data_IF_424921108290
#
_entry.id   IF_424921108290
#
_cell.length_a   1.000
_cell.length_b   1.000
_cell.length_c   1.000
_cell.angle_alpha   90.00
_cell.angle_beta   90.00
_cell.angle_gamma   90.00
#
_symmetry.space_group_name_H-M   'P 1'
#
loop_
_entity.id
_entity.type
_entity.pdbx_description
1 polymer ?
#
# COMPACT_ATOMS: atom_id res chain seq x y z
N UNK A 1 -19.61 18.16 -15.45
CA UNK A 1 -20.47 18.84 -14.18
C UNK A 1 -19.17 18.24 -13.33
N UNK A 2 -18.91 19.48 -12.34
CA UNK A 2 -18.14 19.38 -11.07
C UNK A 2 -18.63 18.60 -10.00
N UNK A 3 -18.19 17.52 -9.57
CA UNK A 3 -18.71 17.04 -8.84
C UNK A 3 -18.81 18.17 -7.44
N UNK A 4 -19.85 17.63 -6.81
CA UNK A 4 -20.18 18.65 -5.39
C UNK A 4 -19.44 18.20 -4.03
N UNK A 5 -18.58 18.93 -3.73
CA UNK A 5 -17.71 18.96 -2.97
C UNK A 5 -16.28 20.10 -3.18
N UNK A 6 -15.86 20.37 -3.88
CA UNK A 6 -14.78 21.22 -4.30
C UNK A 6 -14.49 22.28 -3.48
N UNK A 7 -15.78 23.09 -2.71
CA UNK A 7 -15.51 24.40 -2.11
C UNK A 7 -14.83 23.52 -0.48
N UNK A 8 -14.69 22.60 -0.16
CA UNK A 8 -14.17 22.13 1.14
C UNK A 8 -12.81 21.96 1.73
N UNK A 9 -12.21 20.90 0.77
CA UNK A 9 -10.63 21.37 0.84
C UNK A 9 -9.75 22.20 0.88
N UNK A 10 -10.22 23.06 -0.15
CA UNK A 10 -9.24 24.24 -0.35
C UNK A 10 -9.85 25.16 0.55
N UNK A 11 -10.96 25.57 1.01
CA UNK A 11 -11.12 25.92 2.46
C UNK A 11 -10.72 25.75 4.18
N UNK A 12 -10.52 24.36 3.99
CA UNK A 12 -9.71 23.70 4.87
C UNK A 12 -8.16 23.65 5.01
N UNK A 13 -7.86 23.93 3.62
CA UNK A 13 -6.36 24.18 3.89
C UNK A 13 -5.86 25.93 3.93
N UNK A 14 -6.85 26.40 3.59
CA UNK A 14 -6.79 28.16 3.83
C UNK A 14 -7.07 28.07 5.58
N UNK A 15 -7.69 27.38 6.56
CA UNK A 15 -8.00 27.56 7.54
C UNK A 15 -7.03 26.94 8.47
N UNK A 16 -6.19 26.09 8.18
CA UNK A 16 -4.56 25.15 8.83
C UNK A 16 -3.77 26.49 8.52
N UNK A 17 -3.83 27.12 7.01
CA UNK A 17 -2.81 28.25 6.95
C UNK A 17 -2.56 29.48 7.62
N UNK A 18 -4.15 30.04 8.30
CA UNK A 18 -4.37 31.06 8.84
C UNK A 18 -4.55 30.94 10.48
N UNK A 19 -4.46 29.72 11.11
CA UNK A 19 -4.21 29.72 12.45
C UNK A 19 -2.98 29.80 13.43
N UNK A 20 -2.56 30.28 14.07
CA UNK A 20 -1.49 30.79 15.65
C UNK A 20 -1.47 29.04 16.85
N UNK A 21 -0.49 29.17 17.59
CA UNK A 21 -0.05 28.14 17.68
C UNK A 21 -1.70 27.97 19.29
N UNK A 22 -2.34 29.07 19.52
CA UNK A 22 -3.08 29.26 20.78
C UNK A 22 -4.56 28.64 20.47
N UNK A 23 -4.73 27.97 19.00
CA UNK A 23 -6.25 27.27 19.42
C UNK A 23 -5.97 25.81 20.17
N UNK A 24 -6.80 25.01 20.92
CA UNK A 24 -6.53 23.97 21.57
C UNK A 24 -6.07 22.34 20.35
N UNK A 25 -4.93 22.07 20.71
CA UNK A 25 -4.38 21.30 19.60
C UNK A 25 -5.38 19.80 18.79
N UNK A 26 -6.09 19.61 19.81
CA UNK A 26 -7.21 18.83 19.81
C UNK A 26 -8.23 19.29 18.43
N UNK A 27 -8.73 20.57 18.68
CA UNK A 27 -9.44 21.11 17.32
C UNK A 27 -8.57 20.78 16.05
N UNK A 28 -7.53 21.29 16.04
CA UNK A 28 -6.78 21.32 14.74
C UNK A 28 -6.61 19.91 14.24
N UNK A 29 -5.73 18.75 15.34
CA UNK A 29 -5.87 17.81 14.84
C UNK A 29 -7.45 17.26 14.06
N UNK A 30 -8.45 17.28 14.80
CA UNK A 30 -9.70 17.32 14.30
C UNK A 30 -10.33 17.55 12.80
N UNK A 31 -9.78 18.66 12.72
CA UNK A 31 -10.10 18.81 11.22
C UNK A 31 -8.79 18.38 10.20
N UNK A 32 -7.67 18.69 10.62
CA UNK A 32 -6.69 17.93 9.87
C UNK A 32 -7.34 16.53 9.45
N UNK A 33 -7.74 15.81 10.19
CA UNK A 33 -7.90 14.15 10.11
C UNK A 33 -9.46 14.28 9.45
N UNK A 34 -10.45 14.71 9.65
CA UNK A 34 -11.35 15.53 8.30
C UNK A 34 -11.01 15.36 6.99
N UNK A 35 -10.18 16.18 7.11
CA UNK A 35 -9.39 16.66 5.54
C UNK A 35 -8.93 15.12 5.04
N UNK A 36 -7.52 14.71 6.08
CA UNK A 36 -7.30 13.77 5.12
C UNK A 36 -8.83 12.63 5.00
N UNK A 37 -9.50 12.13 5.71
CA UNK A 37 -10.42 10.73 5.75
C UNK A 37 -10.77 11.98 4.35
N UNK A 38 -11.52 12.74 3.69
CA UNK A 38 -11.51 12.72 2.64
C UNK A 38 -10.66 12.83 1.46
N UNK A 39 -9.45 13.23 1.70
CA UNK A 39 -8.58 13.28 0.59
C UNK A 39 -8.47 11.62 0.21
N UNK A 40 -8.58 10.24 1.30
CA UNK A 40 -8.10 9.43 1.25
C UNK A 40 -9.40 8.42 0.88
N UNK A 41 -10.70 9.09 1.03
CA UNK A 41 -12.09 8.18 0.44
C UNK A 41 -11.83 8.24 -1.30
N UNK A 42 -11.71 10.08 -1.46
CA UNK A 42 -11.53 10.79 -3.16
C UNK A 42 -10.46 9.54 -3.50
N UNK A 43 -8.97 9.44 -2.83
CA UNK A 43 -7.99 8.43 -3.65
C UNK A 43 -8.89 6.86 -3.74
N UNK A 44 -10.00 6.36 -2.56
CA UNK A 44 -10.59 5.28 -2.90
C UNK A 44 -11.26 5.10 -3.70
N UNK A 45 -12.01 6.09 -4.02
CA UNK A 45 -13.29 6.89 -5.63
C UNK A 45 -12.38 6.61 -6.45
N UNK A 46 -11.06 7.71 -6.33
CA UNK A 46 -10.49 7.38 -8.10
C UNK A 46 -10.04 6.01 -8.38
N UNK A 47 -9.18 4.82 -7.50
CA UNK A 47 -8.94 4.08 -7.51
C UNK A 47 -10.29 2.83 -8.18
N UNK A 48 -11.51 3.02 -7.60
CA UNK A 48 -12.61 2.69 -8.27
C UNK A 48 -12.88 2.72 -9.68
N UNK A 49 -12.73 4.10 -10.19
CA UNK A 49 -13.42 4.73 -10.96
C UNK A 49 -12.52 4.52 -12.30
N UNK A 50 -11.30 4.52 -11.80
CA UNK A 50 -10.31 4.19 -12.72
C UNK A 50 -9.97 2.42 -13.28
N UNK A 51 -10.75 1.69 -12.77
CA UNK A 51 -10.49 0.53 -12.67
C UNK A 51 -9.70 -0.22 -11.94
N UNK A 52 -8.40 0.46 -11.23
CA UNK A 52 -7.14 0.57 -10.50
C UNK A 52 -7.43 -0.56 -9.76
N UNK A 53 -8.45 -0.72 -8.87
CA UNK A 53 -9.02 -2.11 -8.18
C UNK A 53 -7.70 -3.01 -7.76
N UNK A 54 -7.43 -3.39 -9.22
CA UNK A 54 -6.91 -4.48 -9.85
C UNK A 54 -5.41 -4.25 -10.44
N UNK A 55 -4.22 -4.62 -9.95
CA UNK A 55 -3.08 -3.78 -10.56
C UNK A 55 -2.50 -5.10 -11.47
N UNK A 56 -1.94 -5.34 -12.51
CA UNK A 56 -1.22 -6.43 -13.01
C UNK A 56 -0.11 -6.46 -12.90
N UNK A 57 0.68 -7.42 -12.51
CA UNK A 57 2.20 -7.94 -11.87
C UNK A 57 2.60 -8.61 -12.91
N UNK A 58 2.08 -9.03 -13.81
CA UNK A 58 2.25 -9.74 -14.67
C UNK A 58 3.04 -11.36 -14.56
N UNK A 59 3.57 -11.61 -15.14
CA UNK A 59 4.78 -13.22 -14.80
C UNK A 59 5.65 -13.26 -14.14
N UNK A 60 6.17 -14.14 -13.00
CA UNK A 60 7.01 -14.32 -12.43
C UNK A 60 7.72 -15.48 -12.37
N UNK A 61 9.06 -15.26 -12.76
CA UNK A 61 9.57 -16.55 -12.79
C UNK A 61 10.97 -16.68 -11.81
N UNK A 62 11.19 -17.15 -10.90
CA UNK A 62 12.31 -17.67 -10.09
C UNK A 62 12.84 -19.10 -9.79
N UNK A 63 13.88 -18.65 -10.16
CA UNK A 63 15.08 -19.74 -9.26
C UNK A 63 15.23 -19.27 -7.89
N UNK A 64 15.41 -20.67 -7.07
CA UNK A 64 15.83 -21.19 -5.84
C UNK A 64 16.64 -21.74 -4.87
N UNK A 65 17.65 -21.76 -4.42
CA UNK A 65 18.60 -22.77 -4.03
C UNK A 65 18.73 -22.23 -2.13
N UNK A 66 18.24 -23.49 -1.58
CA UNK A 66 18.49 -23.54 -0.15
C UNK A 66 19.10 -24.63 0.68
N UNK A 67 19.84 -24.58 1.39
CA UNK A 67 20.04 -25.93 1.58
C UNK A 67 19.20 -26.34 3.21
N UNK A 68 18.62 -27.23 3.24
CA UNK A 68 17.33 -27.67 4.80
C UNK A 68 18.17 -29.09 4.91
N UNK A 69 18.78 -29.05 6.43
CA UNK A 69 19.14 -30.71 7.13
C UNK A 69 20.29 -31.04 6.26
N UNK A 70 21.35 -30.17 5.68
CA UNK A 70 22.44 -30.55 4.83
C UNK A 70 22.18 -31.31 3.68
N UNK A 71 20.65 -30.86 3.14
CA UNK A 71 20.22 -31.48 1.56
C UNK A 71 20.43 -30.43 1.12
N UNK A 72 21.22 -28.97 -0.03
CA UNK A 72 20.99 -28.54 -0.96
C UNK A 72 19.64 -28.80 -1.93
N UNK A 73 18.24 -28.43 -1.38
CA UNK A 73 17.02 -27.88 -2.50
C UNK A 73 17.03 -27.21 -3.77
N UNK A 74 17.11 -27.09 -4.59
CA UNK A 74 17.06 -26.47 -5.50
C UNK A 74 15.30 -26.30 -6.45
N UNK A 75 14.98 -25.15 -6.82
CA UNK A 75 13.83 -25.15 -7.67
C UNK A 75 13.43 -24.00 -8.19
N UNK A 76 12.27 -23.90 -9.24
CA UNK A 76 11.57 -22.90 -9.79
C UNK A 76 10.21 -23.05 -8.98
N UNK A 77 10.35 -21.38 -9.36
CA UNK A 77 8.52 -20.94 -9.24
C UNK A 77 8.15 -19.77 -10.57
N UNK A 78 7.34 -20.94 -11.11
CA UNK A 78 6.63 -19.57 -12.32
C UNK A 78 5.26 -19.68 -11.74
N UNK A 79 4.31 -17.98 -11.58
CA UNK A 79 3.46 -17.41 -11.98
C UNK A 79 2.83 -16.86 -12.90
N UNK A 80 1.91 -17.35 -13.80
CA UNK A 80 1.41 -16.12 -14.66
C UNK A 80 0.18 -15.46 -14.22
N UNK A 81 0.12 -14.31 -15.25
CA UNK A 81 -0.98 -13.49 -15.41
C UNK A 81 -1.02 -12.79 -13.79
N UNK A 82 -0.05 -12.80 -13.00
CA UNK A 82 -0.18 -12.45 -11.71
C UNK A 82 -0.91 -11.17 -11.46
N UNK A 83 -1.38 -10.80 -10.28
CA UNK A 83 -2.86 -9.79 -10.03
C UNK A 83 -2.47 -9.34 -8.86
N UNK A 84 -2.22 -8.32 -8.25
CA UNK A 84 -2.43 -7.49 -7.04
C UNK A 84 -3.55 -7.03 -6.92
N UNK A 85 -4.49 -7.13 -5.86
CA UNK A 85 -6.09 -6.52 -5.90
C UNK A 85 -6.77 -6.02 -4.33
N UNK A 86 -7.39 -5.09 -4.68
CA UNK A 86 -8.24 -4.60 -3.56
C UNK A 86 -7.67 -3.56 -2.79
N UNK A 87 -6.80 -2.11 -3.86
CA UNK A 87 -5.79 -0.94 -2.98
C UNK A 87 -7.07 0.09 -2.76
N UNK A 88 -8.05 -0.03 -3.10
CA UNK A 88 -9.95 0.88 -2.67
C UNK A 88 -10.13 0.59 -1.64
N UNK A 89 -9.69 -0.57 -0.53
CA UNK A 89 -10.47 -0.94 0.44
C UNK A 89 -8.76 0.18 1.51
N UNK A 90 -8.55 1.17 1.68
CA UNK A 90 -8.06 1.99 2.42
C UNK A 90 -8.64 3.19 2.94
N UNK A 91 -7.91 3.11 4.31
CA UNK A 91 -8.89 4.23 5.16
C UNK A 91 -7.90 4.51 6.48
N UNK A 92 -7.86 5.65 7.00
CA UNK A 92 -7.11 6.39 7.27
C UNK A 92 -7.33 5.60 9.01
N UNK A 93 -5.93 5.47 9.65
CA UNK A 93 -5.79 4.49 10.94
C UNK A 93 -5.97 5.39 11.82
N UNK A 94 -4.88 5.75 12.35
CA UNK A 94 -4.81 6.60 13.33
C UNK A 94 -4.55 8.45 12.94
N UNK A 95 -5.09 9.31 14.11
CA UNK A 95 -4.46 10.32 14.13
C UNK A 95 -3.51 11.15 13.20
N UNK A 96 -3.28 12.00 12.77
CA UNK A 96 -2.41 12.99 12.14
C UNK A 96 -1.30 13.87 13.46
N UNK A 97 -0.41 13.22 12.73
CA UNK A 97 0.88 13.86 13.67
C UNK A 97 1.23 15.06 12.72
N UNK A 98 1.02 16.52 13.52
CA UNK A 98 1.65 17.68 12.69
C UNK A 98 2.73 18.43 13.18
N UNK A 99 3.95 18.24 12.63
CA UNK A 99 5.24 18.48 13.23
C UNK A 99 5.74 19.65 12.35
N UNK A 100 6.30 20.71 13.00
CA UNK A 100 6.20 22.21 12.66
C UNK A 100 8.30 22.20 12.71
N UNK A 101 9.10 21.54 12.06
CA UNK A 101 10.64 21.92 12.17
C UNK A 101 11.30 23.40 11.77
N UNK A 102 10.39 24.29 11.20
CA UNK A 102 10.59 25.87 10.43
C UNK A 102 9.48 26.38 10.64
N UNK A 103 8.97 27.53 10.62
CA UNK A 103 8.09 28.59 10.53
C UNK A 103 7.16 28.34 9.43
N UNK A 104 8.12 27.78 8.23
CA UNK A 104 7.81 27.67 6.85
C UNK A 104 6.93 26.32 6.14
N UNK A 105 7.82 25.47 7.42
CA UNK A 105 7.65 24.60 6.87
C UNK A 105 6.47 23.41 7.67
N UNK A 106 5.59 22.60 7.53
CA UNK A 106 4.93 21.91 7.72
C UNK A 106 4.79 19.83 7.65
N UNK A 107 4.89 19.31 8.40
CA UNK A 107 5.44 18.00 8.09
C UNK A 107 3.77 17.01 9.16
N UNK A 108 3.30 16.37 7.74
CA UNK A 108 1.83 15.64 8.05
C UNK A 108 2.34 14.18 8.01
N UNK A 109 2.50 13.25 8.94
CA UNK A 109 2.20 11.79 9.17
C UNK A 109 1.46 11.22 9.56
N UNK A 110 0.48 10.13 8.85
CA UNK A 110 -0.45 9.67 9.30
C UNK A 110 -0.26 7.97 8.77
N UNK A 111 -1.17 7.37 9.39
CA UNK A 111 -1.22 5.60 9.15
C UNK A 111 -2.72 5.37 8.27
N UNK A 112 -2.27 4.53 7.10
CA UNK A 112 -3.71 4.20 6.64
C UNK A 112 -3.78 2.32 6.86
N UNK A 113 -4.94 2.45 7.08
CA UNK A 113 -5.12 0.90 6.75
C UNK A 113 -5.78 0.13 5.64
N UNK A 114 -5.11 -0.74 5.17
CA UNK A 114 -5.48 -1.36 3.67
C UNK A 114 -6.34 -2.97 4.38
N UNK A 115 -7.23 -2.58 4.01
CA UNK A 115 -8.35 -4.11 4.37
C UNK A 115 -7.61 -5.13 4.47
N UNK A 116 -7.35 -5.21 3.27
CA UNK A 116 -7.08 -6.40 2.37
C UNK A 116 -6.12 -5.91 1.42
N UNK A 117 -5.32 -7.04 1.06
CA UNK A 117 -4.21 -6.50 -0.60
C UNK A 117 -4.01 -8.35 -0.80
N UNK A 118 -4.90 -8.47 -2.08
CA UNK A 118 -4.82 -9.96 -2.57
C UNK A 118 -3.53 -10.16 -3.44
N UNK A 119 -2.44 -11.53 -3.35
CA UNK A 119 -1.53 -11.17 -4.46
C UNK A 119 -2.91 -12.80 -5.58
N UNK A 120 -2.68 -12.66 -6.44
CA UNK A 120 -3.26 -14.23 -7.02
C UNK A 120 -2.89 -14.24 -8.45
N UNK A 121 -2.09 -15.60 -8.53
CA UNK A 121 -2.13 -15.99 -10.23
C UNK A 121 -2.75 -16.97 -10.62
N UNK A 122 -3.13 -17.26 -11.65
CA UNK A 122 -4.01 -17.62 -12.56
C UNK A 122 -3.65 -18.76 -12.69
N UNK A 123 -2.45 -19.07 -12.78
CA UNK A 123 -1.23 -20.10 -12.95
C UNK A 123 -0.16 -20.19 -12.14
N UNK A 124 0.21 -21.36 -11.53
CA UNK A 124 1.08 -21.60 -11.02
C UNK A 124 2.27 -22.87 -11.59
N UNK A 125 3.31 -23.21 -11.12
CA UNK A 125 3.77 -24.18 -11.61
C UNK A 125 5.24 -24.20 -10.42
N UNK A 126 5.54 -25.05 -9.47
CA UNK A 126 6.36 -24.94 -8.44
C UNK A 126 6.77 -26.31 -9.01
N UNK A 127 8.47 -26.39 -8.87
CA UNK A 127 9.34 -27.75 -9.14
C UNK A 127 10.26 -27.47 -8.24
N UNK A 128 10.82 -28.61 -7.44
CA UNK A 128 11.47 -28.88 -6.27
C UNK A 128 11.33 -29.90 -5.85
N UNK A 129 12.69 -30.89 -6.26
CA UNK A 129 13.19 -32.27 -6.05
C UNK A 129 12.09 -33.11 -6.40
N UNK A 130 11.43 -33.55 -5.78
CA UNK A 130 10.12 -34.46 -6.30
C UNK A 130 8.56 -33.97 -6.14
N UNK A 131 9.18 -32.70 -5.55
CA UNK A 131 7.49 -31.67 -5.73
C UNK A 131 7.34 -30.72 -7.43
N UNK A 132 6.51 -31.49 -6.98
CA UNK A 132 6.25 -31.15 -8.95
C UNK A 132 4.56 -30.58 -9.06
N UNK A 133 4.37 -29.30 -8.61
CA UNK A 133 2.78 -28.98 -8.82
C UNK A 133 2.26 -27.79 -9.31
N UNK A 134 1.11 -27.86 -9.77
CA UNK A 134 0.74 -26.47 -10.68
C UNK A 134 -0.69 -26.42 -10.53
N UNK A 135 -0.97 -25.06 -10.32
CA UNK A 135 -2.78 -25.12 -10.19
C UNK A 135 -2.71 -23.39 -9.76
N UNK A 136 -3.88 -23.09 -8.98
CA UNK A 136 -3.65 -21.68 -8.94
C UNK A 136 -3.22 -20.80 -7.43
N UNK A 137 -2.61 -20.24 -7.49
CA UNK A 137 -2.09 -19.14 -6.43
C UNK A 137 -2.80 -18.40 -5.72
N UNK A 138 -3.83 -18.05 -4.47
CA UNK A 138 -4.25 -16.68 -4.06
C UNK A 138 -3.73 -16.67 -2.43
N UNK A 139 -2.83 -15.57 -2.46
CA UNK A 139 -2.55 -14.81 -0.79
C UNK A 139 -2.84 -13.99 -0.47
N UNK A 140 -3.46 -13.67 0.55
CA UNK A 140 -4.12 -12.60 1.07
C UNK A 140 -3.61 -12.42 2.18
N UNK A 141 -3.26 -10.81 2.03
CA UNK A 141 -2.72 -10.19 3.35
C UNK A 141 -3.88 -9.17 4.07
N UNK A 142 -4.14 -9.74 5.17
CA UNK A 142 -5.17 -8.63 5.72
C UNK A 142 -4.63 -8.08 6.67
N UNK A 143 -5.22 -6.57 7.34
CA UNK A 143 -4.74 -5.54 8.42
C UNK A 143 -3.32 -5.25 7.59
N UNK A 144 -3.41 -4.36 6.63
CA UNK A 144 -1.80 -3.95 6.36
C UNK A 144 -1.75 -2.71 6.94
N UNK A 145 -1.11 -1.97 6.99
CA UNK A 145 -0.56 -0.57 7.29
C UNK A 145 0.44 -0.08 6.68
N UNK A 146 -0.30 1.13 5.89
CA UNK A 146 0.62 1.89 5.15
C UNK A 146 1.34 3.22 5.76
N UNK A 147 1.75 3.42 5.95
CA UNK A 147 2.62 4.83 6.78
C UNK A 147 3.07 5.85 5.50
N UNK A 148 2.67 6.88 5.59
CA UNK A 148 2.39 8.35 4.75
C UNK A 148 3.16 9.38 5.24
N UNK A 149 4.00 10.24 5.14
CA UNK A 149 4.46 11.52 5.70
C UNK A 149 4.38 12.31 4.16
N UNK A 150 3.57 13.36 4.70
CA UNK A 150 3.49 14.89 3.27
C UNK A 150 4.38 15.81 4.17
N UNK A 151 5.44 16.29 3.17
CA UNK A 151 6.20 17.65 3.66
C UNK A 151 5.51 19.02 2.84
N UNK A 152 5.07 19.91 3.39
CA UNK A 152 4.29 20.71 2.72
C UNK A 152 5.21 22.32 3.02
N UNK A 153 5.59 23.10 2.37
CA UNK A 153 6.42 24.44 2.56
C UNK A 153 5.68 25.69 1.83
N UNK A 154 5.90 26.58 2.72
CA UNK A 154 5.04 27.79 2.72
C UNK A 154 6.03 28.60 1.85
N UNK A 155 5.50 29.85 1.45
CA UNK A 155 5.90 31.33 1.34
C UNK A 155 5.82 32.21 2.51
N UNK A 156 6.01 33.60 2.35
CA UNK A 156 6.18 34.57 3.36
C UNK A 156 4.21 35.03 3.16
N UNK A 157 3.18 34.35 2.68
CA UNK A 157 2.00 34.75 2.45
C UNK A 157 1.18 33.47 3.23
N UNK A 158 1.88 32.40 3.83
CA UNK A 158 1.37 31.06 4.23
C UNK A 158 0.55 30.58 2.99
N UNK A 159 0.80 30.99 1.77
CA UNK A 159 0.83 30.56 0.09
C UNK A 159 1.46 28.53 0.45
N UNK A 160 1.24 27.76 -0.04
CA UNK A 160 1.91 26.46 -0.19
C UNK A 160 2.70 26.56 -1.71
N UNK A 161 4.09 26.39 -1.39
CA UNK A 161 4.96 26.70 -2.34
C UNK A 161 5.09 25.29 -2.88
N UNK A 162 5.23 24.38 -2.19
CA UNK A 162 5.78 23.02 -2.63
C UNK A 162 4.53 21.82 -1.71
N UNK A 163 4.42 20.93 -2.20
CA UNK A 163 3.35 19.44 -1.26
C UNK A 163 3.93 18.56 -1.82
N UNK A 164 4.48 17.74 -1.38
CA UNK A 164 5.28 16.63 -1.71
C UNK A 164 5.20 15.67 -0.45
N UNK A 165 4.30 14.34 -0.95
CA UNK A 165 4.60 12.82 -0.45
C UNK A 165 6.12 12.20 -0.02
N UNK A 166 6.67 12.64 0.76
CA UNK A 166 8.34 12.44 1.36
C UNK A 166 8.67 10.86 1.28
N UNK A 167 7.34 10.17 2.29
CA UNK A 167 7.22 8.52 2.44
C UNK A 167 5.64 7.90 1.77
N UNK A 168 5.85 6.89 1.69
CA UNK A 168 4.66 6.23 1.54
C UNK A 168 5.31 4.57 1.01
N UNK A 169 5.01 4.45 2.56
CA UNK A 169 5.54 2.84 2.93
C UNK A 169 4.76 1.32 3.63
N UNK A 170 4.77 0.32 3.18
CA UNK A 170 4.04 -0.67 3.88
C UNK A 170 4.81 -1.04 5.24
N UNK A 171 4.45 -0.51 6.29
CA UNK A 171 5.50 -0.53 7.57
C UNK A 171 4.77 -1.91 8.38
N UNK A 172 3.81 -2.33 7.72
CA UNK A 172 2.96 -3.86 8.17
C UNK A 172 2.18 -4.60 7.05
N UNK A 173 2.63 -5.86 6.71
CA UNK A 173 1.78 -6.61 5.96
C UNK A 173 1.27 -7.73 7.63
N UNK A 174 0.05 -7.89 7.55
CA UNK A 174 -0.90 -8.50 9.15
C UNK A 174 -0.78 -9.98 8.13
N UNK A 175 -1.67 -10.72 8.43
CA UNK A 175 -2.24 -12.09 8.33
C UNK A 175 -2.13 -12.42 7.03
N UNK A 176 -0.95 -13.66 6.67
CA UNK A 176 -1.89 -14.29 5.55
C UNK A 176 -1.85 -15.34 5.23
N UNK A 177 -3.19 -15.14 4.33
CA UNK A 177 -3.92 -16.25 4.10
C UNK A 177 -3.61 -17.10 2.72
N UNK A 178 -2.99 -18.23 2.69
CA UNK A 178 -2.40 -18.48 1.31
C UNK A 178 -3.21 -20.16 0.52
N UNK A 179 -3.79 -19.50 -0.52
CA UNK A 179 -4.91 -20.90 -0.72
C UNK A 179 -4.19 -20.84 -2.09
N UNK A 180 -4.00 -22.25 -2.47
CA UNK A 180 -3.29 -23.14 -3.18
C UNK A 180 -3.89 -24.22 -3.94
N UNK A 181 -3.97 -24.33 -5.03
CA UNK A 181 -4.70 -25.76 -6.09
C UNK A 181 -3.34 -26.90 -6.41
N UNK A 182 -3.82 -28.06 -6.70
CA UNK A 182 -3.15 -28.75 -7.14
C UNK A 182 -1.73 -29.41 -5.94
N UNK A 183 -2.33 -29.49 -5.11
CA UNK A 183 -1.07 -30.27 -4.32
C UNK A 183 -1.30 -31.85 -3.95
N UNK A 184 -2.88 -31.92 -4.50
CA UNK A 184 -3.17 -33.28 -4.78
C UNK A 184 -4.14 -34.22 -2.90
N UNK A 185 -4.04 -35.15 -2.77
CA UNK A 185 -4.89 -35.47 -1.40
C UNK A 185 -3.56 -36.00 -0.57
N UNK A 186 -2.64 -36.12 -0.83
CA UNK A 186 -1.47 -36.31 -0.33
C UNK A 186 -1.03 -34.85 0.74
N UNK A 187 -1.99 -34.09 1.30
CA UNK A 187 -1.85 -33.01 2.10
C UNK A 187 -1.15 -32.89 3.19
N UNK A 188 0.40 -33.00 3.06
CA UNK A 188 0.95 -33.16 3.75
C UNK A 188 2.69 -32.93 3.69
N UNK A 189 2.89 -32.90 2.63
CA UNK A 189 4.40 -32.13 1.95
C UNK A 189 4.59 -30.93 2.85
N UNK A 190 5.34 -31.00 4.07
CA UNK A 190 5.78 -29.57 5.19
C UNK A 190 6.71 -28.46 4.17
N UNK A 191 7.65 -29.33 3.58
CA UNK A 191 8.59 -28.72 2.93
C UNK A 191 7.99 -27.81 1.41
N UNK A 192 6.99 -28.09 0.64
CA UNK A 192 6.09 -27.57 0.04
C UNK A 192 5.57 -26.24 0.38
N UNK A 193 5.15 -26.07 1.34
CA UNK A 193 4.23 -25.30 2.07
C UNK A 193 5.19 -24.32 2.58
N UNK A 194 6.58 -25.09 3.14
CA UNK A 194 7.67 -23.66 3.83
C UNK A 194 8.41 -23.35 2.33
N UNK A 195 8.66 -23.75 1.27
CA UNK A 195 9.33 -23.33 0.02
C UNK A 195 8.30 -22.38 -0.42
N UNK A 196 6.92 -23.09 -0.62
CA UNK A 196 5.60 -21.97 -0.98
C UNK A 196 5.59 -20.56 -0.26
N UNK A 197 5.74 -20.37 1.29
CA UNK A 197 5.75 -19.55 2.15
C UNK A 197 7.31 -18.71 1.75
N UNK A 198 8.04 -19.28 1.73
CA UNK A 198 9.33 -18.42 1.39
C UNK A 198 9.63 -17.60 -0.01
N UNK A 199 9.02 -18.07 -0.99
CA UNK A 199 8.61 -17.56 -2.20
C UNK A 199 8.22 -16.80 -2.40
N UNK A 200 6.76 -17.09 -1.46
CA UNK A 200 6.02 -15.81 -1.65
C UNK A 200 6.72 -14.45 -0.80
N UNK A 201 7.40 -14.74 0.35
CA UNK A 201 7.54 -13.51 0.94
C UNK A 201 9.02 -13.13 0.40
N UNK A 202 9.34 -13.96 -0.51
CA UNK A 202 10.29 -13.01 -1.44
C UNK A 202 9.78 -12.01 -2.63
N UNK A 203 8.77 -12.90 -3.27
CA UNK A 203 7.74 -12.14 -3.98
C UNK A 203 7.35 -10.59 -3.79
N UNK A 204 6.68 -10.85 -2.33
CA UNK A 204 6.27 -9.87 -1.35
C UNK A 204 7.21 -8.80 -1.36
N UNK A 205 8.42 -9.27 -0.93
CA UNK A 205 9.61 -7.91 -0.81
C UNK A 205 9.96 -7.36 -1.95
N UNK A 206 10.46 -7.77 -3.19
CA UNK A 206 10.64 -7.81 -4.26
C UNK A 206 9.71 -6.89 -4.90
N UNK A 207 8.36 -6.80 -4.78
CA UNK A 207 7.38 -6.46 -5.75
C UNK A 207 7.25 -5.00 -4.51
N UNK A 208 7.42 -4.70 -3.12
CA UNK A 208 6.87 -4.00 -2.58
C UNK A 208 7.21 -2.43 -2.70
N UNK A 209 9.00 -2.64 -3.32
CA UNK A 209 8.62 -1.27 -3.69
C UNK A 209 8.25 -0.42 -4.54
N UNK A 210 8.01 -1.60 -5.97
CA UNK A 210 7.37 -0.80 -6.53
C UNK A 210 5.61 -0.80 -6.37
N UNK A 211 5.50 -1.36 -5.57
CA UNK A 211 3.71 -0.70 -4.71
C UNK A 211 4.00 0.02 -4.13
N UNK A 212 4.92 0.68 -3.18
CA UNK A 212 4.86 2.15 -2.48
C UNK A 212 5.22 2.75 -3.28
N UNK A 213 6.49 2.30 -4.61
CA UNK A 213 6.39 3.79 -5.79
C UNK A 213 4.84 4.12 -6.37
N UNK A 214 4.22 3.10 -6.67
CA UNK A 214 2.58 3.27 -7.13
C UNK A 214 1.92 4.08 -6.29
N UNK A 215 1.79 3.04 -5.14
CA UNK A 215 1.06 4.27 -3.96
C UNK A 215 1.51 6.12 -3.78
N UNK A 216 3.01 5.97 -3.87
CA UNK A 216 3.32 7.54 -3.35
C UNK A 216 3.25 8.16 -4.77
N UNK A 217 3.10 7.74 -5.75
CA UNK A 217 2.72 8.66 -7.20
C UNK A 217 1.24 9.17 -6.73
N UNK A 218 0.23 7.80 -6.99
CA UNK A 218 -1.19 8.19 -6.54
C UNK A 218 -1.57 9.10 -5.60
N UNK A 219 -1.09 8.97 -4.60
CA UNK A 219 -1.03 9.75 -3.19
C UNK A 219 -0.56 11.02 -3.70
N UNK A 220 0.55 11.46 -4.32
CA UNK A 220 1.25 12.56 -4.97
C UNK A 220 0.00 13.37 -5.82
N UNK A 221 -0.54 12.52 -7.07
CA UNK A 221 -1.50 13.35 -7.59
C UNK A 221 -2.47 13.22 -7.34
N UNK A 222 -3.33 12.60 -6.33
CA UNK A 222 -4.54 12.95 -5.24
C UNK A 222 -4.39 14.52 -4.50
N UNK A 223 -3.20 14.75 -3.83
CA UNK A 223 -2.73 15.62 -3.41
C UNK A 223 -2.39 17.12 -3.65
N UNK A 224 -1.98 17.14 -5.21
CA UNK A 224 -1.64 18.02 -6.35
C UNK A 224 -2.74 18.17 -6.40
N UNK A 225 -3.91 17.79 -7.16
CA UNK A 225 -5.24 18.14 -7.70
C UNK A 225 -5.92 19.06 -6.33
N UNK A 226 -5.42 19.48 -5.67
CA UNK A 226 -6.21 20.12 -4.14
C UNK A 226 -5.32 21.20 -4.32
N UNK A 227 -3.77 21.34 -4.66
CA UNK A 227 -3.28 22.20 -4.62
C UNK A 227 -3.12 23.06 -6.06
N UNK A 228 -3.71 22.77 -6.97
CA UNK A 228 -4.05 23.90 -8.20
C UNK A 228 -5.85 24.36 -8.12
#
# INVERSE_FOLDING_TARGET
MTPPGTSSVNDLFKYIRKKAPNDSALRQVRELNALLDLIVEDFAQQLRSEHLESVPMGDVHHTFSRSWLGLNVRGTFRGDQGKFEDLSSVRRKDNCVLAVPRPNERIFSFNLNLRKAALEFERYELHCGPVNTKGRLSVEARNNQISVRIAMELKKCDKVHRLEVTRAEIVKCGEFKVRVTGFGALGGNSLAKVVLRLMLKKIINERKAELEQRLKTFITRTIQSYTL
#
